data_IF_415174450590
#
_entry.id   IF_415174450590
#
_cell.length_a   1.000
_cell.length_b   1.000
_cell.length_c   1.000
_cell.angle_alpha   90.00
_cell.angle_beta   90.00
_cell.angle_gamma   90.00
#
_symmetry.space_group_name_H-M   'P 1'
#
loop_
_entity.id
_entity.type
_entity.pdbx_description
1 polymer ?
#
# COMPACT_ATOMS: atom_id res chain seq x y z
N UNK A 1 32.49 3.95 -17.33
CA UNK A 1 31.00 3.49 -17.58
C UNK A 1 30.09 4.78 -16.73
N UNK A 2 29.29 5.64 -17.53
CA UNK A 2 28.40 6.18 -17.21
C UNK A 2 27.31 4.77 -15.77
N UNK A 3 26.88 5.30 -14.74
CA UNK A 3 25.84 4.62 -14.33
C UNK A 3 24.68 4.24 -14.70
N UNK A 4 24.30 3.30 -15.58
CA UNK A 4 23.29 3.03 -16.26
C UNK A 4 22.19 3.89 -15.21
N UNK A 5 21.27 4.74 -15.83
CA UNK A 5 20.06 5.52 -15.24
C UNK A 5 19.45 3.93 -15.10
N UNK A 6 18.98 3.92 -13.85
CA UNK A 6 18.47 2.73 -13.57
C UNK A 6 17.18 3.15 -13.92
N UNK A 7 16.47 2.73 -14.80
CA UNK A 7 15.23 3.25 -15.38
C UNK A 7 14.37 3.11 -13.89
N UNK A 8 13.24 4.24 -13.62
CA UNK A 8 12.08 4.35 -12.71
C UNK A 8 11.02 3.63 -12.80
N UNK A 9 11.01 2.54 -11.04
CA UNK A 9 9.59 1.86 -11.67
C UNK A 9 8.38 2.72 -12.24
N UNK A 10 8.35 3.61 -11.89
CA UNK A 10 7.22 4.30 -12.93
C UNK A 10 6.76 4.16 -13.93
N UNK A 11 8.28 3.72 -14.82
CA UNK A 11 8.30 3.67 -16.10
C UNK A 11 8.23 2.27 -16.59
N UNK A 12 8.64 1.24 -15.96
CA UNK A 12 8.60 -0.13 -15.58
C UNK A 12 7.24 -0.60 -16.44
N UNK A 13 7.43 -1.77 -17.58
CA UNK A 13 6.06 -2.44 -18.16
C UNK A 13 6.11 -3.88 -17.44
N UNK A 14 4.66 -3.98 -16.98
CA UNK A 14 4.58 -5.05 -15.56
C UNK A 14 5.17 -6.29 -16.04
N UNK A 15 5.45 -6.33 -17.29
CA UNK A 15 6.59 -7.73 -17.79
C UNK A 15 8.00 -7.58 -16.89
N UNK A 16 8.55 -6.19 -17.14
CA UNK A 16 9.58 -5.60 -16.68
C UNK A 16 9.30 -5.77 -14.79
N UNK A 17 8.43 -5.30 -14.49
CA UNK A 17 8.55 -5.74 -12.92
C UNK A 17 8.25 -7.37 -12.82
N UNK A 18 7.90 -7.92 -13.29
CA UNK A 18 7.47 -9.34 -12.98
C UNK A 18 8.84 -10.00 -12.61
N UNK A 19 9.95 -9.83 -14.39
CA UNK A 19 11.21 -10.16 -14.29
C UNK A 19 12.05 -9.44 -13.16
N UNK A 20 11.84 -8.10 -12.70
CA UNK A 20 12.82 -7.73 -11.77
C UNK A 20 12.57 -8.82 -10.18
N UNK A 21 11.15 -8.47 -9.80
CA UNK A 21 10.94 -9.26 -8.50
C UNK A 21 11.42 -10.88 -8.80
N UNK A 22 11.57 -11.59 -9.71
CA UNK A 22 11.80 -12.88 -10.30
C UNK A 22 13.22 -12.72 -10.08
N UNK A 23 14.27 -12.02 -10.68
CA UNK A 23 15.79 -12.11 -9.93
C UNK A 23 16.48 -11.77 -8.21
N UNK A 24 16.49 -12.75 -8.28
CA UNK A 24 17.38 -12.46 -6.69
C UNK A 24 18.53 -11.90 -6.15
N UNK A 25 18.92 -10.97 -7.79
CA UNK A 25 19.84 -10.09 -7.84
C UNK A 25 19.22 -8.84 -7.97
N UNK A 26 18.34 -8.40 -8.16
CA UNK A 26 17.54 -7.37 -8.10
C UNK A 26 17.35 -7.03 -6.52
N UNK A 27 17.32 -5.50 -6.55
CA UNK A 27 16.86 -5.37 -5.07
C UNK A 27 15.28 -5.07 -5.26
N UNK A 28 14.55 -5.63 -5.94
CA UNK A 28 13.03 -5.13 -5.85
C UNK A 28 12.42 -6.66 -5.41
N UNK A 29 12.72 -6.59 -4.42
CA UNK A 29 11.65 -7.36 -3.32
C UNK A 29 10.01 -7.15 -3.08
N UNK A 30 9.82 -7.86 -1.91
CA UNK A 30 8.30 -7.66 -1.59
C UNK A 30 7.89 -6.66 -1.46
N UNK A 31 8.97 -5.32 -0.62
CA UNK A 31 8.40 -4.29 -0.36
C UNK A 31 7.98 -3.29 -1.18
N UNK A 32 9.01 -3.60 -2.57
CA UNK A 32 8.34 -3.22 -3.91
C UNK A 32 6.86 -3.65 -4.30
N UNK A 33 6.54 -4.71 -4.30
CA UNK A 33 5.43 -5.36 -4.84
C UNK A 33 4.09 -4.67 -3.67
N UNK A 34 4.49 -4.76 -2.74
CA UNK A 34 3.78 -4.08 -1.41
C UNK A 34 3.17 -2.69 -2.21
N UNK A 35 3.71 -1.84 -2.35
CA UNK A 35 4.22 -0.50 -2.73
C UNK A 35 2.78 -0.49 -3.95
N UNK A 36 3.72 -1.18 -5.34
CA UNK A 36 3.10 -1.00 -6.19
C UNK A 36 1.39 -1.37 -6.01
N UNK A 37 1.11 -2.62 -5.22
CA UNK A 37 -0.03 -3.22 -4.91
C UNK A 37 -0.86 -2.07 -4.30
N UNK A 38 -0.24 -0.97 -2.97
CA UNK A 38 -1.20 0.01 -2.89
C UNK A 38 -1.10 0.77 -3.74
N UNK A 39 -0.38 1.19 -5.18
CA UNK A 39 -0.35 2.24 -5.77
C UNK A 39 -1.95 1.79 -6.84
N UNK A 40 -1.75 0.36 -6.79
CA UNK A 40 -3.04 0.00 -7.80
C UNK A 40 -4.35 -0.43 -7.13
N UNK A 41 -4.60 -0.21 -5.72
CA UNK A 41 -5.38 -0.40 -4.78
C UNK A 41 -6.24 1.56 -5.07
N UNK A 42 -5.26 2.10 -4.66
CA UNK A 42 -5.79 3.79 -4.64
C UNK A 42 -6.06 3.87 -5.88
N UNK A 43 -5.02 3.65 -7.04
CA UNK A 43 -5.95 4.43 -8.42
C UNK A 43 -7.19 3.33 -9.05
N UNK A 44 -7.63 2.09 -8.67
CA UNK A 44 -8.94 1.31 -8.60
C UNK A 44 -9.64 2.22 -7.55
N UNK A 45 -9.59 2.86 -6.88
CA UNK A 45 -10.25 3.64 -5.58
C UNK A 45 -10.94 4.75 -6.10
N UNK A 46 -9.54 5.53 -6.62
CA UNK A 46 -10.29 7.36 -7.86
C UNK A 46 -11.43 6.59 -8.81
N UNK A 47 -10.80 5.40 -9.40
CA UNK A 47 -11.95 5.37 -10.71
C UNK A 47 -13.69 4.80 -9.63
N UNK A 48 -13.57 4.75 -8.56
CA UNK A 48 -14.77 4.31 -7.73
C UNK A 48 -15.53 5.87 -7.14
N UNK A 49 -14.53 6.37 -6.55
CA UNK A 49 -14.46 8.23 -6.30
C UNK A 49 -15.18 8.60 -7.62
N UNK A 50 -14.73 8.77 -8.83
CA UNK A 50 -14.67 9.19 -10.24
C UNK A 50 -16.25 8.88 -10.01
N UNK A 51 -17.10 8.08 -9.93
CA UNK A 51 -18.20 7.77 -10.33
C UNK A 51 -18.89 8.07 -9.87
N UNK A 52 -19.06 7.51 -8.87
CA UNK A 52 -19.95 7.68 -7.66
C UNK A 52 -19.74 9.21 -6.70
N UNK A 53 -18.36 10.35 -7.39
CA UNK A 53 -18.59 11.81 -7.12
C UNK A 53 -19.61 12.38 -8.20
N UNK A 54 -20.00 11.71 -9.52
CA UNK A 54 -20.78 12.64 -10.51
C UNK A 54 -22.50 12.00 -10.13
N UNK A 55 -22.48 10.93 -9.27
CA UNK A 55 -23.85 10.64 -9.07
C UNK A 55 -24.07 11.28 -8.06
N UNK A 56 -23.00 11.60 -6.58
CA UNK A 56 -23.56 12.44 -5.53
C UNK A 56 -23.68 14.03 -5.77
N UNK A 57 -23.55 14.74 -7.10
CA UNK A 57 -23.32 15.99 -7.65
C UNK A 57 -24.65 16.85 -7.09
N UNK A 58 -26.32 16.05 -6.97
CA UNK A 58 -27.28 16.61 -6.04
C UNK A 58 -26.90 16.79 -4.76
N UNK A 59 -26.49 15.72 -3.91
CA UNK A 59 -26.01 16.28 -2.12
C UNK A 59 -24.27 16.39 -2.04
N UNK A 60 -24.86 17.73 -0.74
CA UNK A 60 -23.68 18.09 -0.90
C UNK A 60 -22.36 17.92 -0.02
N UNK A 61 -23.11 17.05 0.99
CA UNK A 61 -22.20 16.57 1.90
C UNK A 61 -21.87 15.26 1.63
N UNK A 62 -22.27 14.22 0.23
CA UNK A 62 -21.60 13.43 -0.72
C UNK A 62 -20.59 13.98 -1.59
N UNK A 63 -20.93 14.98 -2.32
CA UNK A 63 -20.23 15.64 -2.97
C UNK A 63 -18.72 16.25 -1.95
N UNK A 64 -18.72 17.06 -0.94
CA UNK A 64 -17.13 16.89 -0.23
C UNK A 64 -16.64 15.84 0.30
N UNK A 65 -17.68 14.80 0.61
CA UNK A 65 -16.75 13.65 0.73
C UNK A 65 -15.99 12.92 0.01
N UNK A 66 -16.78 12.78 -0.74
CA UNK A 66 -15.55 12.20 -2.45
C UNK A 66 -14.78 13.26 -2.86
N UNK A 67 -15.24 14.69 -3.16
CA UNK A 67 -14.34 15.52 -3.02
C UNK A 67 -12.72 15.42 -2.06
N UNK A 68 -12.91 15.27 -1.03
CA UNK A 68 -12.24 15.00 -0.01
C UNK A 68 -11.17 13.56 -0.15
N UNK A 69 -12.29 12.33 -0.62
CA UNK A 69 -11.46 11.54 -1.16
C UNK A 69 -10.65 11.19 -2.27
N UNK A 70 -10.99 12.23 -3.29
CA UNK A 70 -10.34 12.49 -4.26
C UNK A 70 -8.91 12.72 -4.19
N UNK A 71 -8.65 14.13 -3.44
CA UNK A 71 -7.48 14.89 -3.13
C UNK A 71 -6.73 14.01 -2.00
N UNK A 72 -7.32 13.06 -1.30
CA UNK A 72 -6.52 12.20 -0.59
C UNK A 72 -5.64 10.90 -1.73
N UNK A 73 -6.52 10.23 -2.32
CA UNK A 73 -6.18 9.33 -3.35
C UNK A 73 -5.16 9.81 -4.36
N UNK A 74 -5.32 11.12 -4.50
CA UNK A 74 -4.25 11.52 -5.94
C UNK A 74 -3.21 12.06 -5.52
N UNK A 75 -2.98 11.97 -4.18
CA UNK A 75 -1.55 12.17 -3.53
C UNK A 75 -1.35 10.94 -3.36
N UNK A 76 -1.72 9.75 -2.73
CA UNK A 76 -1.69 8.42 -2.28
C UNK A 76 -1.21 7.87 -3.52
N UNK A 77 -1.45 7.98 -4.77
CA UNK A 77 -1.20 7.06 -5.84
C UNK A 77 0.36 7.33 -6.09
N UNK A 78 0.29 8.77 -6.36
CA UNK A 78 1.93 8.73 -6.82
C UNK A 78 3.10 8.93 -5.13
N UNK A 79 2.38 8.63 -4.42
CA UNK A 79 3.45 8.31 -2.70
C UNK A 79 3.36 6.88 -3.12
N UNK A 80 2.87 5.68 -3.18
CA UNK A 80 3.05 4.58 -3.33
C UNK A 80 4.07 4.22 -4.40
N UNK A 81 4.30 4.44 -5.52
CA UNK A 81 5.25 4.77 -6.81
C UNK A 81 6.86 5.20 -6.13
N UNK A 82 6.68 6.24 -5.36
CA UNK A 82 7.80 6.53 -4.96
C UNK A 82 8.03 5.81 -3.92
N UNK A 83 6.83 5.12 -3.02
CA UNK A 83 7.72 4.11 -2.07
C UNK A 83 8.48 2.77 -2.15
N UNK A 84 8.16 2.41 -3.58
CA UNK A 84 8.24 1.68 -4.29
C UNK A 84 10.15 1.63 -4.42
N UNK A 85 10.03 2.34 -4.65
CA UNK A 85 11.76 3.28 -5.37
C UNK A 85 12.44 3.85 -4.10
N UNK A 86 12.35 4.01 -3.27
CA UNK A 86 12.10 4.17 -1.58
C UNK A 86 13.05 3.28 -1.32
N UNK A 87 12.28 2.12 -1.47
CA UNK A 87 12.02 0.50 -0.67
C UNK A 87 13.76 -0.15 -1.39
N UNK A 88 13.16 0.01 -2.54
CA UNK A 88 14.45 -0.83 -3.69
C UNK A 88 15.56 -0.08 -3.23
N UNK A 89 15.63 1.04 -3.36
CA UNK A 89 17.35 2.20 -2.48
C UNK A 89 17.65 1.86 -1.29
N UNK A 90 16.78 1.19 -0.82
CA UNK A 90 16.84 1.41 1.11
C UNK A 90 17.71 -0.32 1.07
N UNK A 91 16.85 -1.02 -0.24
CA UNK A 91 17.53 -2.35 -0.14
C UNK A 91 18.56 -2.89 -0.52
N UNK A 92 18.96 -2.25 -1.76
CA UNK A 92 20.52 -1.89 -2.42
C UNK A 92 21.57 -1.64 -1.70
N UNK A 93 21.37 -0.52 -0.54
CA UNK A 93 21.97 -0.05 -0.10
C UNK A 93 23.10 -0.88 1.81
N UNK A 94 21.42 -1.48 1.52
CA UNK A 94 21.45 -2.49 2.76
C UNK A 94 22.08 -3.97 2.37
N UNK A 95 22.28 -4.45 1.54
CA UNK A 95 22.85 -5.53 0.70
C UNK A 95 24.31 -4.74 0.76
N UNK A 96 24.78 -3.77 0.33
CA UNK A 96 25.88 -3.57 -0.17
C UNK A 96 26.59 -3.40 0.88
N UNK A 97 25.93 -2.66 2.19
CA UNK A 97 26.77 -2.74 3.58
C UNK A 97 26.53 -4.27 4.10
N UNK A 98 25.82 -5.16 4.12
CA UNK A 98 26.28 -6.37 4.23
C UNK A 98 27.46 -7.14 3.80
N UNK A 99 27.34 -6.67 2.07
CA UNK A 99 28.45 -7.48 1.71
C UNK A 99 29.73 -6.87 1.61
N UNK A 100 30.28 -5.18 2.15
CA UNK A 100 31.67 -4.99 2.76
C UNK A 100 31.88 -5.59 3.82
N UNK A 101 30.66 -5.53 4.84
CA UNK A 101 31.01 -6.24 5.98
C UNK A 101 31.22 -7.61 6.03
N UNK A 102 31.27 -8.37 5.41
CA UNK A 102 31.91 -9.91 5.05
C UNK A 102 32.91 -9.93 4.74
N UNK A 103 33.54 -8.78 3.84
CA UNK A 103 34.58 -8.57 3.23
C UNK A 103 35.44 -8.01 4.47
N UNK A 104 35.40 -7.47 5.31
CA UNK A 104 36.15 -6.68 6.53
C UNK A 104 36.55 -7.99 7.46
N UNK A 105 35.87 -8.52 7.24
CA UNK A 105 36.45 -9.70 8.79
C UNK A 105 36.04 -9.52 9.94
N UNK A 106 35.44 -8.23 10.18
CA UNK A 106 35.23 -7.85 11.67
C UNK A 106 34.01 -9.14 12.22
N UNK A 107 33.95 -9.36 13.15
CA UNK A 107 32.39 -10.44 14.01
C UNK A 107 31.62 -9.49 14.54
N UNK A 108 31.47 -8.32 14.04
CA UNK A 108 30.64 -7.30 14.92
C UNK A 108 30.45 -6.24 13.37
N UNK A 109 28.49 -6.26 13.07
CA UNK A 109 28.78 -5.22 12.23
C UNK A 109 28.99 -4.09 12.48
N UNK A 110 29.06 -3.32 11.49
CA UNK A 110 29.38 -1.69 11.40
C UNK A 110 28.17 -1.23 11.54
N UNK A 111 28.69 0.56 11.96
CA UNK A 111 27.55 0.86 12.28
C UNK A 111 27.06 1.74 11.08
N UNK A 112 27.62 1.05 9.42
CA UNK A 112 27.15 0.86 8.04
C UNK A 112 25.94 0.26 7.79
N UNK A 113 26.49 -1.22 8.64
CA UNK A 113 25.58 -2.08 8.63
C UNK A 113 24.15 -1.76 9.53
N UNK A 114 24.15 -1.17 10.89
CA UNK A 114 23.18 -0.81 11.49
C UNK A 114 22.52 0.24 11.34
N UNK A 115 23.05 1.25 10.39
CA UNK A 115 22.17 2.39 9.86
C UNK A 115 21.51 1.82 8.49
N UNK A 116 21.64 1.13 7.60
CA UNK A 116 21.18 0.47 6.65
C UNK A 116 19.97 -0.62 6.91
N UNK A 117 20.21 -0.83 8.18
CA UNK A 117 19.39 -2.10 8.60
C UNK A 117 18.06 -1.22 9.01
N UNK A 118 18.46 -0.55 9.83
CA UNK A 118 16.92 0.53 10.17
C UNK A 118 16.23 1.35 9.19
N UNK A 119 17.34 1.70 8.37
CA UNK A 119 16.38 2.14 7.25
C UNK A 119 15.37 1.22 6.58
N UNK A 120 16.00 0.14 5.91
CA UNK A 120 15.79 -0.79 5.87
C UNK A 120 13.98 -1.81 6.49
N UNK A 121 14.44 -1.51 7.97
CA UNK A 121 13.13 -1.90 8.57
C UNK A 121 11.76 -0.57 8.71
N UNK A 122 12.43 0.53 8.16
CA UNK A 122 11.34 1.89 8.73
C UNK A 122 10.70 2.01 7.23
N UNK A 123 11.32 1.87 5.53
CA UNK A 123 11.09 2.38 4.50
C UNK A 123 9.78 1.36 4.75
N UNK A 124 9.43 0.42 4.75
CA UNK A 124 8.39 -0.51 4.46
C UNK A 124 7.25 -0.96 5.83
N UNK A 125 8.12 0.15 7.07
CA UNK A 125 7.08 0.17 7.97
C UNK A 125 5.69 1.70 7.41
N UNK A 126 7.39 2.59 7.17
CA UNK A 126 6.32 3.65 6.18
C UNK A 126 5.58 3.54 5.31
N UNK A 127 5.87 2.53 3.95
CA UNK A 127 4.83 1.96 3.47
C UNK A 127 3.46 1.16 4.03
N UNK A 128 3.52 0.51 4.93
CA UNK A 128 2.24 0.02 5.39
C UNK A 128 1.44 1.01 6.46
N UNK A 129 2.01 1.98 6.84
CA UNK A 129 1.34 3.04 7.68
C UNK A 129 0.65 4.25 6.39
N UNK A 130 1.42 4.00 5.12
CA UNK A 130 0.73 5.35 4.32
C UNK A 130 -0.20 4.27 3.63
N UNK A 131 -0.26 3.03 3.63
CA UNK A 131 -1.34 2.08 3.25
C UNK A 131 -2.67 1.99 4.46
N UNK A 132 -2.41 2.21 5.23
CA UNK A 132 -3.49 2.97 6.84
C UNK A 132 -4.56 3.71 6.39
N UNK A 133 -3.49 5.23 5.51
CA UNK A 133 -4.58 6.06 5.32
C UNK A 133 -5.07 5.94 4.19
N UNK A 134 -5.04 5.13 3.02
CA UNK A 134 -5.96 4.62 1.96
C UNK A 134 -7.01 3.90 2.69
N UNK A 135 -6.60 2.64 3.51
CA UNK A 135 -8.11 1.72 4.18
C UNK A 135 -8.95 2.82 4.97
N UNK A 136 -8.08 4.08 5.50
CA UNK A 136 -9.42 5.10 6.31
C UNK A 136 -10.32 5.74 5.13
N UNK A 137 -9.55 6.37 3.65
CA UNK A 137 -10.34 6.88 3.00
C UNK A 137 -11.71 5.51 2.68
N UNK A 138 -10.90 4.79 2.05
CA UNK A 138 -11.84 3.59 1.43
C UNK A 138 -13.27 3.64 2.80
N UNK A 139 -13.19 2.74 3.95
CA UNK A 139 -13.99 3.02 4.65
C UNK A 139 -14.51 3.95 5.05
N UNK A 140 -14.31 5.55 4.87
CA UNK A 140 -14.83 7.12 4.95
C UNK A 140 -15.76 6.90 3.64
N UNK A 141 -15.10 6.48 2.68
CA UNK A 141 -16.38 6.26 1.39
C UNK A 141 -17.86 5.40 1.34
N UNK A 142 -16.82 4.26 1.77
CA UNK A 142 -18.00 2.75 1.36
C UNK A 142 -19.36 2.78 2.02
N UNK A 143 -19.80 3.46 2.78
CA UNK A 143 -21.38 3.76 3.20
C UNK A 143 -22.02 4.89 2.03
N UNK A 144 -21.41 5.47 1.66
CA UNK A 144 -22.05 6.11 0.37
C UNK A 144 -21.77 6.22 -1.06
N UNK A 145 -20.92 4.99 -1.56
CA UNK A 145 -20.83 4.03 -2.43
C UNK A 145 -22.14 3.13 -2.76
N UNK A 146 -22.42 3.60 -4.36
CA UNK A 146 -23.68 2.18 -4.77
C UNK A 146 -23.12 0.84 -4.60
N UNK A 147 -23.80 -0.22 -4.92
CA UNK A 147 -23.92 -1.62 -5.11
C UNK A 147 -22.76 -2.01 -6.43
N UNK A 148 -22.97 -1.06 -7.48
CA UNK A 148 -22.30 -1.15 -8.57
C UNK A 148 -20.91 -0.94 -8.37
N UNK A 149 -20.03 -0.14 -7.87
CA UNK A 149 -19.19 -0.30 -7.34
C UNK A 149 -18.13 -0.50 -6.40
N UNK A 150 -19.39 -1.32 -5.53
CA UNK A 150 -18.80 -2.23 -3.97
C UNK A 150 -17.88 -3.61 -4.46
N UNK A 151 -17.98 -4.02 -5.31
CA UNK A 151 -16.69 -5.03 -5.72
C UNK A 151 -15.41 -4.54 -5.99
N UNK A 152 -15.37 -3.36 -6.83
CA UNK A 152 -14.09 -2.80 -6.86
C UNK A 152 -12.99 -2.01 -5.51
N UNK A 153 -14.42 -1.55 -4.80
CA UNK A 153 -14.13 -0.69 -3.29
C UNK A 153 -13.62 -1.66 -2.53
N UNK A 154 -14.03 -3.00 -2.80
CA UNK A 154 -14.07 -3.62 -1.51
C UNK A 154 -12.77 -4.76 -1.96
N UNK A 155 -12.17 -4.76 -3.34
CA UNK A 155 -11.30 -5.48 -3.58
C UNK A 155 -10.16 -4.54 -3.43
N UNK A 156 -9.78 -3.15 -3.42
CA UNK A 156 -9.28 -2.51 -3.12
C UNK A 156 -8.78 -2.43 -1.63
N UNK A 157 -10.01 -2.42 -0.61
CA UNK A 157 -9.50 -2.84 0.26
C UNK A 157 -8.73 -3.51 0.84
N UNK A 158 -9.13 -5.36 0.47
CA UNK A 158 -8.33 -6.21 0.53
C UNK A 158 -7.09 -6.22 -0.11
N UNK A 159 -7.00 -5.84 -1.09
CA UNK A 159 -5.20 -5.45 -1.86
C UNK A 159 -4.60 -4.48 -0.65
N UNK A 160 -5.05 -3.40 -0.56
CA UNK A 160 -4.30 -2.71 0.32
C UNK A 160 -4.25 -3.55 1.66
N UNK A 161 -4.94 -3.99 2.37
CA UNK A 161 -5.00 -4.86 3.54
C UNK A 161 -3.82 -5.63 3.33
N UNK A 162 -3.79 -6.53 2.39
CA UNK A 162 -2.51 -7.68 2.04
C UNK A 162 -0.83 -7.42 1.90
N UNK A 163 -1.12 -5.85 1.23
CA UNK A 163 0.20 -5.03 1.28
C UNK A 163 0.30 -4.41 2.36
N UNK A 164 -0.10 -3.85 2.89
CA UNK A 164 0.23 -3.44 4.18
C UNK A 164 0.93 -4.56 5.04
N UNK A 165 0.27 -6.03 5.28
CA UNK A 165 0.90 -6.89 5.94
C UNK A 165 2.21 -7.35 5.01
N UNK A 166 2.13 -7.13 4.14
CA UNK A 166 3.32 -7.67 3.02
C UNK A 166 4.56 -6.55 3.76
N UNK A 167 4.25 -5.57 3.85
CA UNK A 167 4.95 -4.05 3.83
C UNK A 167 5.62 -4.84 5.22
N UNK A 168 4.78 -5.08 6.25
CA UNK A 168 5.17 -5.01 7.56
C UNK A 168 5.97 -6.44 7.81
N UNK A 169 5.85 -7.52 6.60
CA UNK A 169 7.06 -8.49 6.88
C UNK A 169 8.23 -8.13 6.49
N UNK A 170 7.89 -6.93 5.62
CA UNK A 170 9.42 -6.89 5.09
C UNK A 170 10.23 -6.14 5.60
N UNK A 171 9.71 -5.11 6.96
CA UNK A 171 9.45 -4.16 8.04
C UNK A 171 10.60 -5.53 9.04
N UNK A 172 9.63 -6.30 9.00
CA UNK A 172 9.72 -7.43 10.71
C UNK A 172 11.14 -8.03 9.98
N UNK A 173 11.27 -8.52 8.21
CA UNK A 173 12.88 -9.18 8.34
C UNK A 173 13.80 -8.24 8.73
N UNK A 174 14.42 -7.21 9.10
CA UNK A 174 15.40 -6.61 9.37
C UNK A 174 15.38 -6.44 10.24
N UNK A 175 14.32 -6.67 11.72
CA UNK A 175 14.61 -6.79 13.18
C UNK A 175 15.63 -7.06 13.84
N UNK A 176 16.03 -8.45 13.27
CA UNK A 176 17.04 -9.15 13.88
C UNK A 176 18.61 -8.54 13.72
N UNK A 177 18.65 -7.77 12.40
CA UNK A 177 19.84 -6.69 12.43
C UNK A 177 19.72 -5.31 13.58
N UNK A 178 18.86 -5.13 14.22
CA UNK A 178 18.56 -3.80 14.89
C UNK A 178 19.36 -4.20 16.30
N UNK A 179 19.67 -2.80 17.12
CA UNK A 179 19.26 -2.97 18.59
C UNK A 179 18.14 -3.07 19.40
N UNK A 180 18.26 -3.50 20.67
CA UNK A 180 16.82 -3.70 21.64
C UNK A 180 15.98 -2.30 21.23
N UNK A 181 16.13 -1.17 21.46
CA UNK A 181 15.46 0.41 21.73
C UNK A 181 14.71 0.29 20.34
N UNK A 182 15.87 0.13 19.02
CA UNK A 182 15.05 0.37 17.66
C UNK A 182 13.70 -1.15 17.22
N UNK A 183 14.31 -2.33 17.75
CA UNK A 183 13.69 -3.37 17.58
C UNK A 183 12.53 -3.02 18.49
N UNK A 184 12.44 -3.12 19.63
CA UNK A 184 10.89 -2.79 20.57
C UNK A 184 10.16 -1.96 19.93
N UNK A 185 10.85 -0.93 19.16
CA UNK A 185 10.08 0.19 18.89
C UNK A 185 9.03 -0.19 17.19
N UNK A 186 10.04 -0.81 16.55
CA UNK A 186 9.64 -0.94 15.20
C UNK A 186 8.30 -2.27 15.17
N UNK A 187 8.85 -2.97 16.15
CA UNK A 187 7.92 -4.12 16.23
C UNK A 187 6.69 -3.91 16.99
N UNK A 188 6.70 -2.66 17.89
CA UNK A 188 5.32 -2.49 18.37
C UNK A 188 4.63 -1.79 17.19
N UNK A 189 5.23 -0.88 16.10
CA UNK A 189 4.64 0.04 15.28
C UNK A 189 4.03 -1.72 14.21
N UNK A 190 4.68 -1.78 13.92
CA UNK A 190 3.86 -3.56 13.11
C UNK A 190 2.79 -4.14 13.84
N UNK A 191 2.94 -4.44 15.00
CA UNK A 191 1.79 -4.88 15.32
C UNK A 191 0.20 -3.79 15.29
N UNK A 192 0.72 -3.03 15.52
CA UNK A 192 -0.19 -1.64 15.87
C UNK A 192 -0.97 -1.44 14.46
N UNK A 193 -0.20 -1.46 13.20
CA UNK A 193 -0.71 -1.20 11.79
C UNK A 193 -0.95 -2.15 11.56
N UNK A 194 -0.88 -3.75 11.90
CA UNK A 194 -1.40 -4.80 10.88
C UNK A 194 -2.98 -4.76 11.76
N UNK A 195 -3.10 -4.53 13.10
CA UNK A 195 -4.02 -4.71 13.75
C UNK A 195 -5.11 -3.44 13.29
N UNK A 196 -4.77 -2.28 12.79
CA UNK A 196 -5.68 -1.30 12.23
C UNK A 196 -6.04 -1.65 11.15
N UNK A 197 -5.05 -2.14 10.37
CA UNK A 197 -5.20 -2.84 8.87
C UNK A 197 -6.75 -3.74 8.83
N UNK A 198 -6.62 -4.66 9.75
CA UNK A 198 -7.77 -5.62 9.58
C UNK A 198 -9.08 -5.23 10.30
N UNK A 199 -9.09 -3.82 11.28
CA UNK A 199 -10.16 -3.05 11.56
C UNK A 199 -10.43 -2.73 10.90
N UNK A 200 -9.66 -1.40 9.97
CA UNK A 200 -10.27 -1.16 8.68
C UNK A 200 -11.14 -1.54 7.83
N UNK A 201 -10.39 -3.13 7.48
CA UNK A 201 -10.92 -3.34 6.09
C UNK A 201 -12.24 -4.15 6.96
N UNK A 202 -12.49 -4.61 7.75
CA UNK A 202 -13.27 -5.40 8.52
C UNK A 202 -14.75 -4.29 8.43
N UNK A 203 -14.48 -3.26 8.76
CA UNK A 203 -15.04 -2.32 8.44
C UNK A 203 -15.81 -1.45 7.34
N UNK A 204 -14.64 -1.44 6.19
CA UNK A 204 -14.91 -1.26 4.49
C UNK A 204 -15.99 -2.58 4.33
N UNK A 205 -15.65 -3.73 4.86
CA UNK A 205 -16.37 -4.86 4.05
C UNK A 205 -17.87 -5.20 4.48
N UNK A 206 -17.86 -4.57 6.10
CA UNK A 206 -19.52 -4.42 6.63
C UNK A 206 -20.46 -3.44 5.70
N UNK A 207 -19.65 -2.11 5.69
CA UNK A 207 -20.13 -1.24 4.77
C UNK A 207 -20.75 -1.07 3.40
N UNK A 208 -20.17 -1.92 2.47
CA UNK A 208 -20.59 -2.25 1.07
C UNK A 208 -21.58 -3.32 1.10
N UNK A 209 -22.48 -3.13 0.40
CA UNK A 209 -23.88 -3.80 -0.04
C UNK A 209 -23.31 -4.28 -1.71
N UNK A 210 -23.31 -5.33 -1.30
CA UNK A 210 -23.36 -5.98 -2.55
C UNK A 210 -24.32 -6.76 -3.60
N UNK A 211 -25.82 -6.26 -2.64
CA UNK A 211 -26.70 -6.39 -3.06
C UNK A 211 -27.78 -5.40 -4.28
N UNK A 212 -27.66 -5.57 -5.23
CA UNK A 212 -29.03 -4.81 -5.50
C UNK A 212 -30.76 -5.58 -5.71
N UNK A 213 -30.55 -6.28 -4.91
CA UNK A 213 -31.54 -6.96 -4.30
C UNK A 213 -32.82 -6.32 -3.13
N UNK A 214 -33.57 -5.65 -4.26
CA UNK A 214 -35.37 -5.85 -4.39
C UNK A 214 -35.71 -4.50 -4.81
N UNK A 215 -35.33 -3.37 -5.32
CA UNK A 215 -35.92 -2.16 -5.62
C UNK A 215 -35.69 -1.68 -7.11
N UNK A 216 -36.06 -2.67 -8.40
CA UNK A 216 -36.05 -3.02 -9.82
C UNK A 216 -36.99 -3.27 -10.35
N UNK A 217 -37.61 -4.34 -9.75
CA UNK A 217 -38.98 -5.00 -10.54
C UNK A 217 -40.14 -4.56 -9.89
N UNK A 218 -40.51 -3.84 -8.69
CA UNK A 218 -41.79 -3.94 -8.75
C UNK A 218 -42.54 -2.86 -8.98
N UNK A 219 -41.76 -1.70 -9.29
CA UNK A 219 -42.52 -0.34 -10.01
C UNK A 219 -43.13 -0.65 -11.80
N UNK A 220 -42.76 -2.40 -12.63
CA UNK A 220 -43.32 -2.19 -13.66
C UNK A 220 -44.57 -3.09 -14.01
N UNK A 221 -45.05 -3.78 -12.57
CA UNK A 221 -46.19 -4.32 -12.34
C UNK A 221 -47.98 -3.91 -12.01
N UNK A 222 -47.57 -2.36 -11.66
CA UNK A 222 -48.88 -1.24 -11.48
C UNK A 222 -49.79 -0.78 -12.27
N UNK A 223 -49.15 -1.60 -14.07
CA UNK A 223 -49.66 -0.17 -14.43
C UNK A 223 -50.26 -1.24 -16.32
N UNK A 224 -51.49 -2.33 -15.36
CA UNK A 224 -52.04 -2.62 -16.61
C UNK A 224 -53.40 -2.76 -15.79
#
# INVERSE_FOLDING_TARGET
MAPEMTEAIAQWTIATLLERLADPRDPSGGGVLAAVTLAGASSTARMVVAVEGKRAARDPDRTHAFATAEAALARLTPRFVQQAEEDRAVLARLLAALRAARKGGSGTASDDVRLAALAAAECPLATATTGLELLRQLAAIAPLCSAFVASDLGASGQLARAAIVAASLMAEANLPLLDQPARSHIAAQIRSTQAEADALANELSRALSFAGADQGESDARSST
#
